data_IF_357519176006
#
_entry.id   IF_357519176006
#
_cell.length_a   1.000
_cell.length_b   1.000
_cell.length_c   1.000
_cell.angle_alpha   90.00
_cell.angle_beta   90.00
_cell.angle_gamma   90.00
#
_symmetry.space_group_name_H-M   'P 1'
#
loop_
_entity.id
_entity.type
_entity.pdbx_description
1 polymer ?
#
# COMPACT_ATOMS: atom_id res chain seq x y z
N UNK A 1 -40.80 -32.51 -66.40
CA UNK A 1 -41.07 -33.40 -65.56
C UNK A 1 -39.67 -34.35 -64.67
N UNK A 2 -38.91 -33.63 -63.97
CA UNK A 2 -39.48 -33.27 -62.51
C UNK A 2 -39.04 -34.96 -61.93
N UNK A 3 -38.22 -35.40 -61.72
CA UNK A 3 -38.14 -36.06 -60.00
C UNK A 3 -36.49 -36.04 -59.97
N UNK A 4 -35.42 -35.10 -58.95
CA UNK A 4 -35.08 -34.95 -57.78
C UNK A 4 -34.21 -36.37 -57.20
N UNK A 5 -33.13 -35.50 -56.68
CA UNK A 5 -32.63 -36.19 -55.62
C UNK A 5 -31.55 -37.30 -56.04
N UNK A 6 -30.11 -37.05 -56.26
CA UNK A 6 -29.20 -37.30 -55.78
C UNK A 6 -29.05 -37.80 -54.68
N UNK A 7 -29.05 -39.07 -54.25
CA UNK A 7 -29.09 -39.73 -52.65
C UNK A 7 -27.39 -39.89 -53.03
N UNK A 8 -26.52 -39.35 -52.37
CA UNK A 8 -25.11 -39.23 -52.07
C UNK A 8 -25.46 -40.50 -51.05
N UNK A 9 -25.23 -41.72 -51.03
CA UNK A 9 -25.07 -42.64 -50.28
C UNK A 9 -24.14 -42.45 -49.18
N UNK A 10 -24.45 -41.95 -48.22
CA UNK A 10 -23.23 -41.24 -46.71
C UNK A 10 -23.43 -42.92 -46.20
N UNK A 11 -22.10 -43.00 -46.21
CA UNK A 11 -21.61 -44.66 -45.49
C UNK A 11 -21.06 -43.86 -43.98
N UNK A 12 -22.29 -43.68 -43.11
CA UNK A 12 -22.22 -43.70 -42.25
C UNK A 12 -21.44 -44.81 -41.46
N UNK A 13 -19.91 -44.67 -41.59
CA UNK A 13 -18.63 -45.42 -41.00
C UNK A 13 -18.90 -45.10 -39.61
N UNK A 14 -19.55 -45.99 -38.65
CA UNK A 14 -19.48 -45.29 -37.09
C UNK A 14 -17.76 -45.39 -36.80
N UNK A 15 -17.20 -44.53 -36.59
CA UNK A 15 -16.17 -43.51 -36.10
C UNK A 15 -15.68 -45.21 -35.18
N UNK A 16 -14.02 -45.36 -35.77
CA UNK A 16 -13.55 -46.67 -35.13
C UNK A 16 -13.01 -45.77 -33.53
N UNK A 17 -12.73 -46.17 -32.81
CA UNK A 17 -12.44 -45.99 -31.30
C UNK A 17 -11.03 -45.12 -31.59
N UNK A 18 -10.59 -45.65 -32.51
CA UNK A 18 -9.25 -44.32 -32.55
C UNK A 18 -9.38 -43.02 -33.49
N UNK A 19 -10.23 -43.20 -34.78
CA UNK A 19 -10.53 -41.54 -35.13
C UNK A 19 -11.53 -40.74 -33.80
N UNK A 20 -12.20 -41.37 -32.66
CA UNK A 20 -12.75 -40.80 -31.95
C UNK A 20 -11.46 -40.13 -30.73
N UNK A 21 -10.89 -40.92 -30.45
CA UNK A 21 -9.24 -40.68 -30.12
C UNK A 21 -8.63 -39.42 -30.79
N UNK A 22 -8.38 -39.96 -31.92
CA UNK A 22 -7.67 -38.46 -32.78
C UNK A 22 -8.62 -37.36 -32.42
N UNK A 23 -10.04 -37.33 -33.29
CA UNK A 23 -10.49 -36.48 -32.80
C UNK A 23 -10.62 -35.41 -31.48
N UNK A 24 -10.49 -36.51 -30.66
CA UNK A 24 -10.15 -35.81 -29.11
C UNK A 24 -9.07 -35.23 -29.20
N UNK A 25 -8.26 -35.65 -29.14
CA UNK A 25 -6.64 -35.54 -29.55
C UNK A 25 -6.44 -34.39 -29.88
N UNK A 26 -6.84 -33.96 -31.28
CA UNK A 26 -6.72 -32.76 -32.16
C UNK A 26 -8.25 -31.85 -31.29
N UNK A 27 -9.06 -31.73 -30.66
CA UNK A 27 -9.94 -30.99 -29.98
C UNK A 27 -8.90 -30.41 -28.69
N UNK A 28 -8.22 -31.73 -27.84
CA UNK A 28 -7.51 -31.29 -27.02
C UNK A 28 -5.60 -30.81 -27.21
N UNK A 29 -5.56 -30.58 -28.42
CA UNK A 29 -4.36 -29.81 -29.11
C UNK A 29 -4.58 -28.46 -29.30
N UNK A 30 -5.83 -28.14 -29.93
CA UNK A 30 -6.94 -27.02 -30.11
C UNK A 30 -6.83 -26.33 -29.05
N UNK A 31 -6.75 -26.84 -28.35
CA UNK A 31 -7.99 -26.30 -26.61
C UNK A 31 -6.48 -26.08 -25.97
N UNK A 32 -4.97 -27.00 -26.08
CA UNK A 32 -3.91 -26.78 -25.08
C UNK A 32 -2.71 -26.23 -26.13
N UNK A 33 -3.07 -26.05 -26.89
CA UNK A 33 -2.30 -24.73 -27.60
C UNK A 33 -2.30 -23.20 -27.06
N UNK A 34 -1.39 -22.95 -26.56
CA UNK A 34 -0.93 -21.63 -26.20
C UNK A 34 -2.02 -21.09 -24.80
N UNK A 35 -1.36 -21.68 -23.39
CA UNK A 35 -1.17 -20.99 -22.51
C UNK A 35 -0.55 -19.40 -23.05
N UNK A 36 -0.72 -18.47 -23.17
CA UNK A 36 -0.21 -17.81 -23.54
C UNK A 36 0.76 -16.89 -22.82
N UNK A 37 2.18 -17.27 -22.77
CA UNK A 37 2.68 -16.96 -21.28
C UNK A 37 3.24 -15.70 -22.10
N UNK A 38 3.32 -15.19 -22.78
CA UNK A 38 3.00 -13.37 -23.45
C UNK A 38 2.22 -12.82 -22.33
N UNK A 39 0.99 -13.17 -22.74
CA UNK A 39 -0.10 -12.56 -22.00
C UNK A 39 0.23 -12.35 -20.79
N UNK A 40 0.16 -13.54 -19.90
CA UNK A 40 0.70 -13.86 -18.57
C UNK A 40 1.99 -12.84 -18.09
N UNK A 41 3.12 -12.93 -18.89
CA UNK A 41 4.16 -12.04 -18.71
C UNK A 41 3.98 -10.65 -19.10
N UNK A 42 3.00 -10.30 -19.60
CA UNK A 42 1.83 -8.71 -19.90
C UNK A 42 1.83 -8.45 -18.62
N UNK A 43 0.71 -9.23 -17.71
CA UNK A 43 -0.12 -9.27 -16.63
C UNK A 43 1.09 -8.69 -15.80
N UNK A 44 1.98 -9.48 -15.40
CA UNK A 44 3.04 -9.53 -14.38
C UNK A 44 3.63 -8.44 -14.39
N UNK A 45 4.18 -7.73 -15.72
CA UNK A 45 4.73 -6.37 -15.28
C UNK A 45 3.74 -5.42 -15.51
N UNK A 46 2.42 -5.69 -15.78
CA UNK A 46 1.32 -4.43 -15.45
C UNK A 46 1.33 -4.30 -14.02
N UNK A 47 1.05 -5.40 -12.88
CA UNK A 47 1.49 -5.39 -11.88
C UNK A 47 2.03 -4.99 -10.65
N UNK A 48 3.34 -5.39 -11.75
CA UNK A 48 4.57 -4.61 -11.24
C UNK A 48 4.57 -3.25 -11.46
N UNK A 49 4.42 -2.54 -12.47
CA UNK A 49 4.42 -1.32 -12.68
C UNK A 49 3.13 -0.42 -11.60
N UNK A 50 1.70 -1.18 -11.46
CA UNK A 50 1.08 -0.67 -10.97
C UNK A 50 1.49 -0.62 -9.27
N UNK A 51 1.88 -1.51 -8.85
CA UNK A 51 3.13 -1.95 -7.33
C UNK A 51 4.19 -0.92 -7.19
N UNK A 52 4.61 -0.59 -8.34
CA UNK A 52 5.83 0.63 -7.91
C UNK A 52 5.05 1.71 -8.11
N UNK A 53 4.04 2.10 -8.41
CA UNK A 53 3.00 3.18 -8.75
C UNK A 53 2.35 3.67 -7.20
N UNK A 54 2.10 2.39 -7.03
CA UNK A 54 1.54 2.59 -5.49
C UNK A 54 2.73 2.44 -4.34
N UNK A 55 3.89 1.64 -4.55
CA UNK A 55 5.00 2.46 -3.48
C UNK A 55 5.46 3.84 -3.63
N UNK A 56 5.19 4.31 -5.00
CA UNK A 56 5.70 6.06 -5.07
C UNK A 56 4.77 6.80 -4.38
N UNK A 57 3.64 6.27 -4.30
CA UNK A 57 2.51 7.35 -3.67
C UNK A 57 2.98 7.12 -2.55
N UNK A 58 2.69 5.83 -1.98
CA UNK A 58 2.92 5.73 -0.40
C UNK A 58 4.36 6.61 0.23
N UNK A 59 5.63 6.50 -0.56
CA UNK A 59 6.40 7.54 -0.11
C UNK A 59 6.64 8.68 0.00
N UNK A 60 6.07 9.52 -1.36
CA UNK A 60 4.57 10.53 -0.83
C UNK A 60 4.13 10.94 -0.20
N UNK A 61 3.15 10.14 0.33
CA UNK A 61 1.97 10.49 1.07
C UNK A 61 2.81 10.27 3.07
N UNK A 62 4.20 9.41 2.82
CA UNK A 62 4.90 9.13 4.26
C UNK A 62 5.71 10.47 4.23
N UNK A 63 6.26 11.17 3.20
CA UNK A 63 7.10 12.03 3.48
C UNK A 63 6.07 13.51 3.41
N UNK A 64 4.97 13.35 3.20
CA UNK A 64 3.81 14.66 3.53
C UNK A 64 3.56 14.73 4.94
N UNK A 65 3.33 13.30 5.51
CA UNK A 65 3.10 13.20 7.26
C UNK A 65 4.36 13.50 7.82
N UNK A 66 5.40 13.47 7.60
CA UNK A 66 6.74 13.50 8.09
C UNK A 66 6.47 14.90 8.33
N UNK A 67 6.43 15.64 7.14
CA UNK A 67 6.61 17.23 6.97
C UNK A 67 5.20 17.97 7.75
N UNK A 68 4.21 17.30 7.82
CA UNK A 68 2.92 17.27 8.65
C UNK A 68 3.44 17.54 10.11
N UNK A 69 3.49 16.67 10.48
CA UNK A 69 3.97 16.21 12.33
C UNK A 69 4.88 17.00 12.65
N UNK A 70 6.13 17.11 11.95
CA UNK A 70 7.29 17.94 12.47
C UNK A 70 7.25 19.10 13.08
N UNK A 71 5.92 19.66 12.68
CA UNK A 71 6.07 21.32 12.37
C UNK A 71 4.62 21.36 14.18
N UNK A 72 4.11 20.33 14.36
CA UNK A 72 3.56 20.11 15.56
C UNK A 72 4.37 20.24 16.94
N UNK A 73 5.87 19.54 17.44
CA UNK A 73 6.58 20.27 18.59
C UNK A 73 6.33 21.93 18.51
N UNK A 74 7.08 22.50 17.56
CA UNK A 74 6.98 23.77 17.90
C UNK A 74 5.42 24.73 17.99
N UNK A 75 4.27 24.45 17.16
CA UNK A 75 3.35 24.65 17.47
C UNK A 75 2.78 24.38 19.73
N UNK A 76 3.02 23.00 20.04
CA UNK A 76 3.03 23.04 21.05
C UNK A 76 4.14 23.52 22.03
N UNK A 77 5.14 23.60 21.88
CA UNK A 77 5.63 24.26 22.51
C UNK A 77 5.68 25.74 23.01
N UNK A 78 5.04 26.83 21.86
CA UNK A 78 4.09 27.94 21.98
C UNK A 78 2.95 28.34 22.57
N UNK A 79 2.07 26.79 22.34
CA UNK A 79 0.96 26.87 23.21
C UNK A 79 1.65 26.43 25.15
N UNK A 80 2.39 26.08 25.25
CA UNK A 80 2.92 25.56 26.55
C UNK A 80 3.27 26.58 27.19
N UNK A 81 4.08 27.57 26.27
CA UNK A 81 4.85 28.60 26.91
C UNK A 81 3.42 29.82 27.30
N UNK A 82 2.02 29.95 26.91
CA UNK A 82 1.16 30.71 26.66
C UNK A 82 0.59 30.17 28.56
N UNK A 83 0.36 29.37 28.34
CA UNK A 83 -0.02 28.36 29.43
C UNK A 83 0.87 28.52 30.62
N UNK A 84 2.21 28.93 30.44
CA UNK A 84 3.01 28.69 31.77
C UNK A 84 3.18 30.84 31.91
N UNK A 85 2.76 31.58 31.03
CA UNK A 85 2.39 32.61 30.87
C UNK A 85 0.78 32.90 31.76
N UNK A 86 0.14 32.35 31.10
CA UNK A 86 -1.42 32.33 31.99
C UNK A 86 -1.01 32.03 33.56
N UNK A 87 -0.27 30.97 33.90
CA UNK A 87 -0.11 30.47 35.20
C UNK A 87 0.21 31.53 35.97
N UNK A 88 1.78 32.13 35.57
CA UNK A 88 2.63 32.90 36.01
C UNK A 88 1.01 34.55 36.23
N UNK A 89 0.66 35.13 35.29
CA UNK A 89 -0.91 35.77 35.51
C UNK A 89 -1.75 35.50 36.80
N UNK A 90 -2.29 34.39 36.93
CA UNK A 90 -3.16 34.14 37.94
C UNK A 90 -2.30 33.80 39.42
N UNK A 91 -1.30 33.48 39.30
CA UNK A 91 -0.31 33.21 40.36
C UNK A 91 0.21 34.73 40.80
N UNK A 92 0.31 35.62 40.16
CA UNK A 92 0.60 37.31 40.70
C UNK A 92 -0.50 38.04 40.83
N UNK A 93 -1.79 37.51 40.16
CA UNK A 93 -2.87 38.18 40.44
C UNK A 93 -3.99 37.53 41.72
N UNK A 94 -3.86 36.70 42.07
CA UNK A 94 -4.27 36.23 43.39
C UNK A 94 -3.95 36.85 44.52
N UNK A 95 -4.50 37.65 45.04
CA UNK A 95 -4.64 38.03 46.87
C UNK A 95 -4.28 37.09 47.73
N UNK A 96 -3.44 36.90 48.88
CA UNK A 96 -3.13 36.05 49.76
C UNK A 96 -4.43 35.16 49.89
N UNK A 97 -5.73 35.29 50.17
CA UNK A 97 -7.11 35.21 50.57
C UNK A 97 -7.89 34.44 49.73
N UNK A 98 -7.31 34.63 47.87
CA UNK A 98 -8.06 33.40 47.07
C UNK A 98 -7.20 32.80 46.77
N UNK A 99 -6.39 32.48 47.13
CA UNK A 99 -4.88 31.28 46.86
C UNK A 99 -5.86 29.89 46.75
N UNK A 100 -6.70 29.86 47.52
CA UNK A 100 -7.31 28.80 47.65
C UNK A 100 -8.51 28.22 46.50
N UNK A 101 -8.79 29.28 46.02
CA UNK A 101 -10.05 28.99 45.34
C UNK A 101 -9.52 28.87 43.28
N UNK A 102 -8.06 29.34 43.54
CA UNK A 102 -7.30 28.91 41.94
C UNK A 102 -6.33 27.87 42.08
N UNK A 103 -5.97 26.96 43.33
CA UNK A 103 -5.49 25.59 43.08
C UNK A 103 -6.17 24.50 42.16
N UNK A 104 -7.38 24.47 42.02
CA UNK A 104 -7.98 23.71 41.32
C UNK A 104 -7.73 23.90 39.73
N UNK A 105 -7.72 25.09 39.66
CA UNK A 105 -7.07 26.10 38.05
C UNK A 105 -5.99 25.86 37.58
N UNK A 106 -4.91 26.05 38.74
CA UNK A 106 -3.61 25.78 38.27
C UNK A 106 -3.27 24.08 37.99
N UNK A 107 -3.29 23.41 39.00
CA UNK A 107 -3.78 21.94 38.54
C UNK A 107 -3.94 21.58 37.59
N UNK A 108 -4.79 22.12 36.93
CA UNK A 108 -5.64 21.37 35.69
C UNK A 108 -4.29 22.04 34.80
N UNK A 109 -3.84 23.49 34.75
CA UNK A 109 -2.70 24.07 33.57
C UNK A 109 -2.24 23.06 33.68
N UNK A 110 -1.28 22.80 35.09
CA UNK A 110 -0.27 22.29 34.83
C UNK A 110 -0.71 20.47 34.21
N UNK A 111 -1.67 19.93 35.01
CA UNK A 111 -1.53 18.23 33.68
C UNK A 111 -1.87 18.94 32.39
N UNK A 112 -2.40 19.75 31.88
CA UNK A 112 -2.50 20.37 30.42
C UNK A 112 -0.58 20.66 29.72
N UNK A 113 -0.52 21.25 30.64
CA UNK A 113 1.33 21.42 30.36
C UNK A 113 1.87 19.87 30.49
N UNK A 114 2.32 18.84 31.04
CA UNK A 114 2.27 17.90 31.03
C UNK A 114 1.81 17.16 29.87
N UNK A 115 0.21 16.97 30.06
CA UNK A 115 -0.13 16.21 28.83
C UNK A 115 0.28 16.84 27.02
N UNK A 116 0.68 17.81 26.87
CA UNK A 116 1.23 18.52 26.04
C UNK A 116 2.78 18.12 25.43
N UNK A 117 3.26 18.24 26.66
CA UNK A 117 4.58 17.60 26.51
C UNK A 117 4.89 15.78 26.26
N UNK A 118 3.94 15.37 27.02
CA UNK A 118 3.88 14.15 26.24
C UNK A 118 3.41 13.74 24.99
N UNK A 119 2.47 14.44 24.33
CA UNK A 119 2.20 14.39 22.80
C UNK A 119 3.69 14.66 22.11
N UNK A 120 4.42 16.27 22.45
CA UNK A 120 5.87 16.67 21.69
C UNK A 120 6.56 14.95 21.93
N UNK A 121 6.83 14.08 22.84
CA UNK A 121 7.66 13.07 22.53
C UNK A 121 7.05 11.94 21.66
N UNK A 122 5.64 11.47 22.01
CA UNK A 122 5.06 10.36 21.02
C UNK A 122 4.87 11.57 19.36
N UNK A 123 5.14 12.50 19.08
CA UNK A 123 5.41 12.78 17.89
C UNK A 123 6.96 12.66 17.66
N UNK A 124 7.85 12.34 18.55
CA UNK A 124 9.09 12.18 18.20
C UNK A 124 9.27 10.99 17.50
N UNK A 125 8.20 10.23 18.32
CA UNK A 125 8.60 8.86 18.25
C UNK A 125 7.99 8.24 17.02
N UNK A 126 6.61 9.28 16.62
CA UNK A 126 6.14 8.66 15.37
C UNK A 126 7.27 9.56 14.01
N UNK A 127 7.52 10.33 14.26
CA UNK A 127 8.60 11.03 12.87
C UNK A 127 9.78 9.52 12.77
N UNK A 128 10.56 9.44 13.82
CA UNK A 128 11.41 8.15 14.12
C UNK A 128 10.94 6.71 13.10
N UNK A 129 9.59 6.31 13.25
CA UNK A 129 9.03 5.66 12.42
C UNK A 129 8.52 6.15 11.52
N UNK A 130 8.46 6.91 10.61
CA UNK A 130 7.88 7.80 9.52
C UNK A 130 9.14 7.89 8.84
N UNK A 131 10.30 8.45 9.28
CA UNK A 131 11.73 8.06 9.06
C UNK A 131 12.39 6.50 8.57
N UNK A 132 12.03 5.46 9.21
CA UNK A 132 12.49 3.84 8.78
C UNK A 132 11.68 3.47 7.62
N UNK A 133 10.47 4.33 7.71
CA UNK A 133 9.42 4.00 6.77
C UNK A 133 10.09 4.25 5.36
N UNK A 134 10.28 5.58 5.16
CA UNK A 134 10.61 6.56 3.99
C UNK A 134 12.40 5.77 3.72
N UNK A 135 13.32 5.49 4.59
CA UNK A 135 14.12 4.49 4.39
C UNK A 135 13.81 3.21 3.32
N UNK A 136 12.97 2.31 3.86
CA UNK A 136 12.47 0.94 3.43
C UNK A 136 11.76 1.61 1.98
N UNK A 137 11.24 2.45 1.60
CA UNK A 137 10.33 2.67 0.30
C UNK A 137 11.43 3.21 -0.70
N UNK A 138 12.57 3.65 -0.12
CA UNK A 138 13.08 4.10 -1.06
C UNK A 138 14.41 3.60 -1.85
N UNK A 139 14.57 2.02 -1.16
CA UNK A 139 15.48 0.72 -1.46
C UNK A 139 15.04 0.57 -2.34
N UNK A 140 15.67 0.50 -3.77
CA UNK A 140 15.16 0.36 -4.75
C UNK A 140 14.94 -1.84 -4.64
N UNK A 141 13.79 -2.71 -4.90
CA UNK A 141 13.95 -3.52 -4.89
C UNK A 141 14.94 -4.17 -6.64
N UNK A 142 16.19 -4.21 -6.10
CA UNK A 142 17.17 -4.88 -7.63
C UNK A 142 16.41 -6.41 -7.83
N UNK A 143 16.00 -5.97 -9.24
CA UNK A 143 15.79 -6.93 -9.74
C UNK A 143 16.70 -7.73 -9.91
N UNK A 144 17.12 -8.95 -9.44
CA UNK A 144 17.86 -9.84 -9.64
C UNK A 144 17.74 -10.27 -11.24
N UNK A 145 18.78 -10.24 -12.09
CA UNK A 145 18.66 -10.31 -13.68
C UNK A 145 18.58 -11.86 -13.79
N UNK A 146 16.97 -11.84 -14.80
CA UNK A 146 16.60 -13.14 -14.87
C UNK A 146 18.00 -14.14 -15.76
N UNK A 147 18.96 -14.59 -15.21
CA UNK A 147 19.69 -15.71 -15.80
C UNK A 147 18.81 -16.71 -16.84
N UNK A 148 18.54 -16.03 -17.91
CA UNK A 148 17.88 -17.54 -19.51
C UNK A 148 19.17 -18.46 -19.38
N UNK A 149 18.35 -19.70 -19.09
CA UNK A 149 19.40 -20.76 -19.62
C UNK A 149 19.69 -20.89 -20.94
N UNK A 150 20.85 -20.81 -20.85
CA UNK A 150 21.58 -21.27 -22.25
C UNK A 150 21.14 -22.38 -23.26
N UNK A 151 20.71 -21.97 -24.04
CA UNK A 151 20.54 -23.72 -25.00
C UNK A 151 21.91 -24.30 -25.58
N UNK A 152 22.01 -25.31 -24.68
CA UNK A 152 22.67 -26.64 -25.48
C UNK A 152 22.46 -26.75 -26.67
N UNK A 153 22.90 -26.27 -27.59
CA UNK A 153 23.01 -26.79 -28.88
C UNK A 153 23.60 -28.32 -29.13
N UNK A 154 22.92 -29.73 -29.43
CA UNK A 154 23.54 -30.65 -29.61
C UNK A 154 23.36 -30.75 -31.30
#
# INVERSE_FOLDING_TARGET
MVSEEAQEEVEIVPLSPLRRLEKRIEQLEASTGSFDSKAIFKEVIEIVRINQQLVDELAKANDALRIEISKLPARMDELIENLNELLNYIKASAPEESQPSFKPLTEKIERLIEQNQKIIENNQSVLNVLSEISEKLRKPVISRPVLYPKQVKV
#
